data_IF_422947057072
#
_entry.id   IF_422947057072
#
_cell.length_a   1.000
_cell.length_b   1.000
_cell.length_c   1.000
_cell.angle_alpha   90.00
_cell.angle_beta   90.00
_cell.angle_gamma   90.00
#
_symmetry.space_group_name_H-M   'P 1'
#
loop_
_entity.id
_entity.type
_entity.pdbx_description
1 polymer ?
#
# COMPACT_ATOMS: atom_id res chain seq x y z
N UNK A 1 21.19 -19.93 27.95
CA UNK A 1 20.27 -18.24 27.82
C UNK A 1 18.56 -18.69 27.60
N UNK A 2 18.14 -19.91 27.41
CA UNK A 2 16.53 -19.96 27.02
C UNK A 2 15.86 -19.94 27.83
N UNK A 3 16.21 -20.21 29.10
CA UNK A 3 14.77 -20.39 30.02
C UNK A 3 14.09 -19.20 30.50
N UNK A 4 14.77 -18.36 30.73
CA UNK A 4 14.08 -16.99 31.04
C UNK A 4 13.38 -16.35 30.27
N UNK A 5 13.76 -16.25 28.79
CA UNK A 5 12.81 -15.62 27.62
C UNK A 5 11.29 -16.61 27.23
N UNK A 6 12.02 -17.93 27.43
CA UNK A 6 10.87 -19.03 27.25
C UNK A 6 9.21 -18.99 28.47
N UNK A 7 9.82 -18.61 29.71
CA UNK A 7 8.94 -18.10 30.73
C UNK A 7 8.31 -17.00 30.81
N UNK A 8 8.96 -16.17 29.68
CA UNK A 8 8.14 -14.52 29.69
C UNK A 8 7.22 -14.34 28.75
N UNK A 9 7.26 -15.92 27.60
CA UNK A 9 6.14 -15.17 26.88
C UNK A 9 5.03 -16.76 26.96
N UNK A 10 5.33 -17.59 27.98
CA UNK A 10 3.71 -18.04 28.43
C UNK A 10 2.62 -17.27 28.78
N UNK A 11 1.23 -17.79 27.86
CA UNK A 11 0.03 -17.13 28.29
C UNK A 11 -0.33 -16.65 30.32
N UNK A 12 -0.22 -15.96 30.40
CA UNK A 12 -0.65 -15.47 32.07
C UNK A 12 -1.70 -14.98 32.06
N UNK A 13 -2.18 -14.23 31.61
CA UNK A 13 -3.57 -13.07 31.20
C UNK A 13 -4.31 -13.29 30.27
N UNK A 14 -5.70 -13.32 31.16
CA UNK A 14 -6.86 -13.14 30.39
C UNK A 14 -6.87 -11.62 30.03
N UNK A 15 -7.80 -11.43 29.31
CA UNK A 15 -8.07 -9.83 28.48
C UNK A 15 -8.14 -9.33 29.76
N UNK A 16 -9.18 -9.68 30.60
CA UNK A 16 -10.01 -8.74 31.51
C UNK A 16 -8.91 -8.33 32.82
N UNK A 17 -7.72 -9.66 33.09
CA UNK A 17 -6.81 -9.22 34.00
C UNK A 17 -5.72 -8.30 33.41
N UNK A 18 -5.38 -8.40 31.95
CA UNK A 18 -4.71 -7.74 31.01
C UNK A 18 -5.19 -6.13 31.24
N UNK A 19 -6.30 -5.86 31.22
CA UNK A 19 -7.08 -4.25 31.32
C UNK A 19 -6.45 -3.68 32.36
N UNK A 20 -7.14 -4.66 33.38
CA UNK A 20 -6.93 -4.32 34.92
C UNK A 20 -5.06 -3.82 35.23
N UNK A 21 -4.23 -4.88 34.82
CA UNK A 21 -3.13 -4.39 34.39
C UNK A 21 -2.22 -3.51 33.78
N UNK A 22 -3.60 -2.86 32.93
CA UNK A 22 -2.71 -1.90 32.03
C UNK A 22 -3.55 -0.32 32.79
N UNK A 23 -4.48 -0.88 33.96
CA UNK A 23 -4.99 0.67 34.36
C UNK A 23 -6.37 0.97 33.10
N UNK A 24 -6.85 0.57 32.19
CA UNK A 24 -7.30 1.00 31.04
C UNK A 24 -8.50 1.16 31.27
N UNK A 25 -9.95 2.31 31.47
CA UNK A 25 -11.22 2.22 31.31
C UNK A 25 -11.56 0.81 30.52
N UNK A 26 -12.86 0.11 31.00
CA UNK A 26 -13.53 -0.90 29.64
C UNK A 26 -13.42 -0.37 28.50
N UNK A 27 -14.25 0.80 28.64
CA UNK A 27 -14.89 1.53 27.32
C UNK A 27 -13.61 1.78 26.32
N UNK A 28 -12.51 2.05 27.15
CA UNK A 28 -11.43 2.28 25.87
C UNK A 28 -10.89 1.16 25.02
N UNK A 29 -10.42 0.07 26.56
CA UNK A 29 -10.59 -1.52 26.28
C UNK A 29 -11.04 -2.23 25.14
N UNK A 30 -12.36 -1.92 25.08
CA UNK A 30 -13.35 -2.69 24.31
C UNK A 30 -13.39 -1.88 23.10
N UNK A 31 -12.82 -0.57 22.92
CA UNK A 31 -12.42 0.45 21.29
C UNK A 31 -11.61 -0.19 21.31
N UNK A 32 -10.84 -0.16 21.90
CA UNK A 32 -9.11 -0.80 20.84
C UNK A 32 -9.46 -2.17 21.25
N UNK A 33 -9.88 -3.15 21.41
CA UNK A 33 -9.73 -4.58 20.95
C UNK A 33 -10.65 -4.76 19.54
N UNK A 34 -11.74 -3.84 19.65
CA UNK A 34 -12.67 -3.74 18.19
C UNK A 34 -12.08 -3.36 17.33
N UNK A 35 -11.11 -1.97 17.58
CA UNK A 35 -10.34 -1.34 16.85
C UNK A 35 -8.68 -2.54 15.94
N UNK A 36 -8.40 -3.14 17.42
CA UNK A 36 -7.55 -4.18 16.30
C UNK A 36 -7.95 -5.66 15.86
N UNK A 37 -9.10 -5.82 16.01
CA UNK A 37 -9.93 -6.47 14.98
C UNK A 37 -9.86 -7.95 15.96
N UNK A 38 -9.95 -7.78 17.00
CA UNK A 38 -9.44 -9.51 17.80
C UNK A 38 -10.75 -10.01 17.81
N UNK A 39 -10.74 -11.66 17.80
CA UNK A 39 -11.99 -12.17 18.02
C UNK A 39 -12.57 -12.01 19.71
N UNK A 40 -13.77 -12.24 19.80
CA UNK A 40 -14.03 -11.95 20.99
C UNK A 40 -13.60 -13.55 21.62
N UNK A 41 -12.86 -14.00 22.53
CA UNK A 41 -12.70 -15.27 23.18
C UNK A 41 -13.18 -15.51 24.43
N UNK A 42 -13.97 -16.45 25.07
CA UNK A 42 -14.04 -16.93 26.31
C UNK A 42 -13.15 -15.35 27.08
N UNK A 43 -14.03 -15.26 28.47
CA UNK A 43 -12.99 -14.29 29.05
C UNK A 43 -12.24 -15.56 30.27
N UNK A 44 -12.09 -16.77 30.49
CA UNK A 44 -11.39 -17.51 30.75
C UNK A 44 -9.73 -17.69 30.23
N UNK A 45 -9.34 -17.26 29.15
CA UNK A 45 -8.61 -17.55 28.62
C UNK A 45 -7.34 -16.91 28.92
N UNK A 46 -6.00 -17.72 29.11
CA UNK A 46 -5.40 -17.32 29.42
C UNK A 46 -4.24 -16.90 27.83
N UNK A 47 -4.18 -15.88 26.81
CA UNK A 47 -3.96 -15.68 26.06
C UNK A 47 -2.60 -14.50 25.54
N UNK A 48 -1.97 -13.87 27.24
CA UNK A 48 -1.33 -13.29 26.73
C UNK A 48 -0.31 -13.15 28.01
N UNK A 49 0.70 -12.95 27.38
CA UNK A 49 1.84 -13.21 27.90
C UNK A 49 2.64 -11.80 29.05
N UNK A 50 3.67 -11.87 29.97
CA UNK A 50 4.50 -11.09 30.42
C UNK A 50 4.84 -9.78 29.44
N UNK A 51 5.34 -10.51 28.05
CA UNK A 51 5.79 -9.64 27.04
C UNK A 51 4.90 -8.74 26.50
N UNK A 52 3.49 -9.15 26.01
CA UNK A 52 2.70 -8.69 25.65
C UNK A 52 2.40 -7.41 26.94
N UNK A 53 1.98 -7.90 28.25
CA UNK A 53 1.96 -6.92 28.81
C UNK A 53 2.35 -5.95 29.20
N UNK A 54 4.11 -5.94 28.91
CA UNK A 54 4.78 -4.98 28.57
C UNK A 54 5.05 -4.05 27.51
N UNK A 55 5.01 -4.28 26.19
CA UNK A 55 4.82 -4.14 24.99
C UNK A 55 3.32 -2.58 24.91
N UNK A 56 2.13 -3.18 26.01
CA UNK A 56 0.93 -2.55 25.40
C UNK A 56 0.95 -1.99 26.60
N UNK A 57 1.91 -1.99 28.25
CA UNK A 57 2.12 -0.94 28.94
C UNK A 57 2.85 0.42 28.52
N UNK A 58 3.97 0.14 27.29
CA UNK A 58 4.62 1.46 26.98
C UNK A 58 3.24 1.99 25.88
N UNK A 59 2.82 0.98 25.09
CA UNK A 59 1.71 1.74 24.49
C UNK A 59 0.51 2.90 25.28
N UNK A 60 0.18 2.15 26.09
CA UNK A 60 -0.64 2.90 26.92
C UNK A 60 -0.09 3.99 27.63
N UNK A 61 1.13 4.04 28.27
CA UNK A 61 1.30 5.46 29.17
C UNK A 61 2.13 6.21 27.78
N UNK A 62 2.30 6.32 26.76
CA UNK A 62 2.56 6.78 25.42
C UNK A 62 1.00 7.91 25.22
N UNK A 63 -0.16 7.40 25.77
CA UNK A 63 -1.54 8.33 25.49
C UNK A 63 -1.48 9.39 26.35
N UNK A 64 -1.06 9.99 27.09
CA UNK A 64 -0.98 11.31 27.81
C UNK A 64 -0.69 12.35 26.80
N UNK A 65 0.38 11.62 25.36
CA UNK A 65 0.50 12.63 24.43
C UNK A 65 -0.36 12.55 23.11
N UNK A 66 -1.23 11.85 23.31
CA UNK A 66 -2.14 11.05 22.01
C UNK A 66 -3.60 11.53 22.13
N UNK A 67 -4.76 12.07 21.78
CA UNK A 67 -5.42 12.05 21.53
C UNK A 67 -6.48 10.85 21.66
N UNK A 68 -6.97 10.05 21.92
CA UNK A 68 -7.63 8.63 22.07
C UNK A 68 -8.72 8.51 21.00
N UNK A 69 -9.04 9.38 20.45
CA UNK A 69 -9.46 9.49 18.64
C UNK A 69 -8.28 8.36 18.14
N UNK A 70 -6.96 9.13 17.93
CA UNK A 70 -5.84 8.98 17.41
C UNK A 70 -5.55 7.27 17.82
N UNK A 71 -5.08 7.21 18.93
CA UNK A 71 -5.26 5.90 19.48
C UNK A 71 -5.69 4.88 18.77
N UNK A 72 -7.27 4.83 19.13
CA UNK A 72 -8.35 4.33 18.62
C UNK A 72 -7.83 3.84 16.70
N UNK A 73 -7.38 4.93 16.18
CA UNK A 73 -7.63 4.60 14.56
C UNK A 73 -5.70 4.25 14.70
N UNK A 74 -5.13 4.33 15.08
CA UNK A 74 -3.30 3.30 15.37
C UNK A 74 -3.80 1.91 15.14
N UNK A 75 -4.79 1.71 16.13
CA UNK A 75 -5.21 0.47 16.71
C UNK A 75 -6.04 -0.44 15.34
N UNK A 76 -6.65 0.39 15.11
CA UNK A 76 -7.45 0.18 13.58
C UNK A 76 -6.16 -0.36 12.26
N UNK A 77 -5.69 0.59 12.09
CA UNK A 77 -4.67 0.38 11.31
C UNK A 77 -3.56 -0.32 11.43
N UNK A 78 -3.22 -0.92 12.27
CA UNK A 78 -2.42 -1.97 12.96
C UNK A 78 -3.48 -2.91 12.55
N UNK A 79 -4.27 -3.17 13.48
CA UNK A 79 -5.29 -4.49 13.04
C UNK A 79 -5.60 -5.00 11.77
N UNK A 80 -6.55 -4.01 11.03
CA UNK A 80 -6.45 -4.20 9.45
C UNK A 80 -5.43 -4.79 8.85
N UNK A 81 -4.10 -4.27 8.80
CA UNK A 81 -2.82 -4.59 8.12
C UNK A 81 -2.82 -6.06 8.43
N UNK A 82 -2.93 -6.43 9.57
CA UNK A 82 -1.88 -7.53 10.58
C UNK A 82 -3.32 -8.49 10.53
N UNK A 83 -4.23 -8.42 10.52
CA UNK A 83 -5.40 -9.51 10.43
C UNK A 83 -5.38 -9.90 8.32
N UNK A 84 -5.21 -9.34 7.63
CA UNK A 84 -4.94 -9.59 6.37
C UNK A 84 -3.62 -10.35 5.76
N UNK A 85 -2.44 -9.68 6.39
CA UNK A 85 -1.32 -10.01 6.44
C UNK A 85 -1.26 -11.91 6.85
N UNK A 86 -2.28 -12.06 8.60
CA UNK A 86 -1.82 -13.04 9.10
C UNK A 86 -2.81 -14.47 8.14
N UNK A 87 -3.92 -13.65 7.76
CA UNK A 87 -5.32 -14.79 6.64
C UNK A 87 -3.95 -15.24 5.40
N UNK A 88 -3.21 -14.57 4.60
CA UNK A 88 -2.49 -15.07 3.79
C UNK A 88 -1.56 -15.57 3.96
N UNK A 89 -0.53 -15.44 5.52
CA UNK A 89 0.60 -16.09 5.48
C UNK A 89 -0.22 -17.56 6.31
N UNK A 90 -1.01 -17.64 7.32
CA UNK A 90 -1.71 -18.84 7.74
C UNK A 90 -2.24 -19.86 6.47
N UNK A 91 -2.56 -19.39 5.20
CA UNK A 91 -2.79 -20.45 3.94
C UNK A 91 -1.11 -20.51 3.55
N UNK A 92 -0.57 -19.77 3.25
CA UNK A 92 0.65 -20.23 2.98
C UNK A 92 1.78 -20.79 3.86
N UNK A 93 1.31 -21.08 4.92
CA UNK A 93 2.27 -21.71 5.86
C UNK A 93 1.91 -23.65 6.01
N UNK A 94 0.29 -23.65 5.90
CA UNK A 94 -0.38 -24.57 5.41
C UNK A 94 0.35 -25.29 4.49
N UNK A 95 0.33 -24.51 3.21
CA UNK A 95 0.75 -24.97 1.98
C UNK A 95 2.28 -25.64 1.75
N UNK A 96 3.22 -24.86 2.60
CA UNK A 96 4.73 -25.35 3.12
C UNK A 96 5.12 -26.60 3.83
N UNK A 97 3.85 -26.17 5.02
CA UNK A 97 4.07 -27.73 5.76
C UNK A 97 3.49 -28.70 5.66
N UNK A 98 3.06 -29.32 5.05
CA UNK A 98 2.08 -30.31 4.67
C UNK A 98 2.98 -30.74 3.10
N UNK A 99 4.07 -29.97 2.62
CA UNK A 99 5.20 -30.36 1.66
C UNK A 99 6.30 -31.49 2.82
N UNK A 100 6.48 -32.57 2.30
CA UNK A 100 7.14 -33.51 2.71
C UNK A 100 8.86 -33.32 2.72
N UNK A 101 9.06 -31.82 1.87
CA UNK A 101 10.28 -31.70 1.67
C UNK A 101 10.81 -30.90 2.61
N UNK A 102 9.64 -30.64 3.40
CA UNK A 102 10.17 -28.91 4.38
C UNK A 102 10.41 -29.30 5.46
N UNK A 103 11.48 -29.62 6.19
CA UNK A 103 12.42 -30.14 7.74
C UNK A 103 11.26 -29.45 8.76
N UNK A 104 10.61 -28.33 8.59
CA UNK A 104 9.72 -27.68 9.99
C UNK A 104 8.32 -27.72 9.90
N UNK A 105 8.42 -27.82 11.48
CA UNK A 105 6.61 -27.33 11.54
C UNK A 105 6.10 -26.37 11.42
N UNK A 106 4.85 -26.01 11.69
CA UNK A 106 4.40 -24.52 11.74
C UNK A 106 4.67 -23.49 12.61
N UNK A 107 5.39 -23.90 14.08
CA UNK A 107 5.48 -23.42 15.03
C UNK A 107 7.10 -22.57 14.49
N UNK A 108 7.80 -23.43 13.95
CA UNK A 108 9.11 -23.08 13.44
C UNK A 108 8.79 -22.18 12.35
N UNK A 109 8.04 -22.29 11.50
CA UNK A 109 7.76 -21.73 10.38
C UNK A 109 6.93 -20.12 10.49
N UNK A 110 6.28 -20.12 12.02
CA UNK A 110 5.25 -18.70 11.80
C UNK A 110 6.25 -17.94 12.90
N UNK A 111 7.44 -18.73 14.10
CA UNK A 111 8.49 -17.67 14.21
C UNK A 111 9.32 -17.32 13.41
N UNK A 112 9.64 -18.01 12.80
CA UNK A 112 11.01 -17.46 11.42
C UNK A 112 10.23 -16.63 10.51
N UNK A 113 8.95 -16.60 10.45
CA UNK A 113 8.22 -15.58 9.45
C UNK A 113 8.10 -14.11 10.06
N UNK A 114 7.51 -14.23 11.50
CA UNK A 114 7.55 -12.78 12.77
C UNK A 114 8.91 -12.23 12.63
N UNK A 115 9.95 -13.17 12.71
CA UNK A 115 11.20 -12.69 12.66
C UNK A 115 11.62 -11.71 11.89
N UNK A 116 10.93 -12.07 10.37
CA UNK A 116 11.25 -11.36 9.03
C UNK A 116 10.76 -9.90 8.78
N UNK A 117 8.75 -10.40 9.55
CA UNK A 117 8.15 -9.27 9.49
C UNK A 117 8.90 -7.84 10.19
N UNK A 118 9.31 -8.33 11.30
CA UNK A 118 9.95 -7.23 12.77
C UNK A 118 10.92 -6.52 11.77
N UNK A 119 11.79 -7.53 11.08
CA UNK A 119 13.30 -7.21 9.84
C UNK A 119 12.38 -5.94 9.17
N UNK A 120 11.40 -6.51 8.64
CA UNK A 120 10.69 -5.47 7.23
C UNK A 120 10.18 -4.22 7.86
N UNK A 121 10.02 -4.62 8.93
CA UNK A 121 8.67 -3.24 9.43
C UNK A 121 9.94 -2.36 9.95
N UNK A 122 10.57 -2.47 10.54
CA UNK A 122 12.07 -1.72 11.07
C UNK A 122 12.65 -1.13 9.88
N UNK A 123 12.95 -1.75 9.40
CA UNK A 123 13.41 -1.16 7.82
C UNK A 123 12.76 -0.16 7.25
N UNK A 124 11.13 -0.49 7.09
CA UNK A 124 10.08 0.78 6.75
C UNK A 124 9.97 2.15 7.93
N UNK A 125 9.92 1.71 8.90
CA UNK A 125 10.26 3.10 9.92
C UNK A 125 11.49 3.22 10.01
N UNK A 126 12.69 3.13 9.77
CA UNK A 126 13.54 3.85 9.09
C UNK A 126 13.41 5.05 8.05
N UNK A 127 13.17 4.27 7.03
CA UNK A 127 13.21 5.35 5.95
C UNK A 127 11.82 5.84 6.43
N UNK A 128 10.63 5.68 6.93
CA UNK A 128 9.34 6.90 7.62
C UNK A 128 10.06 7.74 8.20
N UNK A 129 10.99 7.02 9.22
CA UNK A 129 11.28 8.59 10.28
C UNK A 129 12.41 9.61 9.08
N UNK A 130 13.34 8.90 8.22
CA UNK A 130 14.20 9.57 7.77
C UNK A 130 13.10 11.18 6.34
N UNK A 131 12.11 10.51 6.36
CA UNK A 131 11.33 11.13 5.28
C UNK A 131 10.46 12.48 6.20
N UNK A 132 10.38 11.91 7.29
CA UNK A 132 9.36 13.02 8.09
C UNK A 132 9.90 13.93 8.87
N UNK A 133 11.29 13.22 8.85
CA UNK A 133 12.47 15.06 9.35
C UNK A 133 12.25 16.41 8.50
N UNK A 134 12.03 16.03 7.36
CA UNK A 134 11.76 17.02 6.45
C UNK A 134 10.67 17.35 6.25
N UNK A 135 9.53 16.85 6.73
CA UNK A 135 8.24 17.41 7.04
C UNK A 135 7.63 17.60 8.48
N UNK A 136 6.80 18.63 8.66
CA UNK A 136 5.74 18.90 10.22
C UNK A 136 4.64 17.88 9.48
N UNK A 137 3.79 17.59 11.05
CA UNK A 137 3.16 16.28 10.79
C UNK A 137 1.62 17.00 10.48
N UNK A 138 1.50 17.88 10.01
CA UNK A 138 0.16 18.33 9.20
C UNK A 138 0.09 19.14 8.26
N UNK A 139 1.37 18.88 7.22
CA UNK A 139 1.58 19.41 6.18
C UNK A 139 0.19 19.08 5.22
N UNK A 140 0.15 19.31 4.05
CA UNK A 140 -0.81 18.74 2.91
C UNK A 140 0.66 19.23 1.84
N UNK A 141 1.01 17.47 1.82
CA UNK A 141 2.37 17.44 1.03
C UNK A 141 1.43 17.19 -0.88
N UNK A 142 2.65 17.97 -1.42
CA UNK A 142 2.82 17.84 -2.68
C UNK A 142 3.01 16.86 -3.46
N UNK A 143 2.03 15.94 -4.17
CA UNK A 143 2.61 15.05 -4.51
C UNK A 143 1.99 14.73 -6.14
N UNK A 144 2.70 13.91 -6.98
CA UNK A 144 2.00 13.10 -7.92
C UNK A 144 1.41 11.67 -7.89
N UNK A 145 0.30 11.50 -8.17
CA UNK A 145 -0.21 10.60 -7.95
C UNK A 145 -0.87 9.65 -9.34
N UNK A 146 -0.33 8.56 -9.59
CA UNK A 146 -0.65 7.86 -10.21
C UNK A 146 -1.85 6.22 -10.10
N UNK A 147 -2.34 6.02 -10.97
CA UNK A 147 -2.88 4.92 -11.40
C UNK A 147 -2.36 4.07 -12.61
N UNK A 148 -2.09 2.98 -12.19
CA UNK A 148 -2.01 2.17 -13.92
C UNK A 148 -3.52 1.32 -13.40
N UNK A 149 -3.66 0.41 -14.72
CA UNK A 149 -5.04 0.20 -14.72
C UNK A 149 -4.98 -0.79 -15.61
N UNK A 150 -5.67 -2.10 -15.73
CA UNK A 150 -5.53 -3.12 -16.88
C UNK A 150 -7.17 -2.75 -17.89
N UNK A 151 -6.35 -2.61 -19.01
CA UNK A 151 -7.62 -2.53 -19.88
C UNK A 151 -8.30 -3.26 -20.04
N UNK A 152 -9.76 -3.91 -19.89
CA UNK A 152 -10.99 -4.67 -20.21
C UNK A 152 -10.67 -5.77 -19.11
N UNK A 153 -9.75 -5.72 -18.02
CA UNK A 153 -10.11 -6.63 -16.65
C UNK A 153 -11.55 -7.63 -16.58
N UNK A 154 -12.50 -6.46 -16.29
CA UNK A 154 -14.05 -7.15 -16.06
C UNK A 154 -14.63 -7.83 -17.21
N UNK A 155 -13.93 -7.94 -18.44
CA UNK A 155 -14.40 -8.50 -19.41
C UNK A 155 -13.19 -9.94 -19.02
N UNK A 156 -12.45 -9.56 -19.24
CA UNK A 156 -11.07 -10.76 -18.88
C UNK A 156 -11.42 -11.88 -17.79
N UNK A 157 -11.09 -11.28 -16.88
CA UNK A 157 -12.05 -12.07 -15.38
C UNK A 157 -13.30 -12.86 -15.23
N UNK A 158 -13.72 -12.60 -16.43
CA UNK A 158 -15.13 -14.09 -16.83
C UNK A 158 -14.93 -14.71 -17.55
N UNK A 159 -13.46 -14.77 -18.22
CA UNK A 159 -13.27 -15.56 -19.43
C UNK A 159 -12.16 -16.54 -18.74
N UNK A 160 -11.00 -16.39 -18.13
CA UNK A 160 -10.00 -17.10 -17.69
C UNK A 160 -10.56 -17.66 -16.20
N UNK A 161 -9.80 -18.53 -16.10
CA UNK A 161 -10.06 -19.18 -14.69
C UNK A 161 -8.84 -18.39 -13.73
N UNK A 162 -9.43 -18.96 -12.17
CA UNK A 162 -9.09 -18.03 -11.40
C UNK A 162 -7.27 -18.29 -10.92
N UNK A 163 -6.71 -19.03 -11.35
CA UNK A 163 -5.27 -19.54 -11.51
C UNK A 163 -4.74 -18.64 -12.16
N UNK A 164 -5.58 -18.75 -13.86
CA UNK A 164 -4.80 -17.81 -14.27
C UNK A 164 -4.43 -16.14 -14.01
N UNK A 165 -6.26 -15.85 -13.93
CA UNK A 165 -6.15 -14.63 -12.93
C UNK A 165 -5.56 -13.84 -12.16
N UNK A 166 -4.97 -15.24 -10.99
CA UNK A 166 -4.32 -14.89 -9.69
C UNK A 166 -2.62 -14.42 -10.41
N UNK A 167 -2.47 -15.24 -10.92
CA UNK A 167 -0.95 -15.20 -12.07
C UNK A 167 -0.70 -13.95 -12.81
N UNK A 168 -2.07 -13.28 -13.21
CA UNK A 168 -2.10 -12.27 -13.97
C UNK A 168 -1.73 -11.10 -12.87
N UNK A 169 -3.16 -11.04 -12.41
CA UNK A 169 -2.74 -10.12 -11.23
C UNK A 169 -1.38 -9.90 -10.39
N UNK A 170 -0.68 -10.91 -10.09
CA UNK A 170 0.15 -11.33 -9.41
C UNK A 170 1.34 -10.52 -10.55
N UNK A 171 1.74 -10.70 -11.76
CA UNK A 171 2.48 -10.25 -12.74
C UNK A 171 2.71 -9.06 -12.90
N UNK A 172 1.34 -8.36 -12.92
CA UNK A 172 0.89 -7.07 -13.15
C UNK A 172 1.35 -6.38 -11.60
N UNK A 173 0.79 -6.83 -10.34
CA UNK A 173 1.24 -6.16 -9.66
C UNK A 173 2.81 -6.40 -9.05
N UNK A 174 3.38 -7.38 -9.08
CA UNK A 174 5.01 -7.12 -8.56
C UNK A 174 5.75 -6.65 -10.34
N UNK A 175 5.43 -6.09 -11.65
CA UNK A 175 6.15 -5.78 -12.68
C UNK A 175 5.75 -4.50 -12.45
N UNK A 176 4.92 -3.88 -11.75
CA UNK A 176 4.18 -2.44 -11.72
C UNK A 176 4.73 -1.78 -10.32
N UNK A 177 5.26 -2.85 -9.45
CA UNK A 177 5.71 -2.19 -8.17
C UNK A 177 7.04 -2.00 -8.32
N UNK A 178 8.10 -2.93 -9.21
CA UNK A 178 9.22 -3.08 -10.18
C UNK A 178 10.06 -1.76 -10.47
N UNK A 179 8.67 -1.44 -11.40
CA UNK A 179 9.15 -0.04 -12.18
C UNK A 179 9.36 1.45 -11.36
N UNK A 180 8.03 1.56 -10.28
CA UNK A 180 7.68 2.28 -9.82
C UNK A 180 8.77 2.45 -8.94
N UNK A 181 8.91 1.60 -7.84
CA UNK A 181 10.30 1.79 -7.06
C UNK A 181 11.79 1.56 -7.80
N UNK A 182 11.76 1.12 -8.31
CA UNK A 182 12.94 1.57 -9.62
C UNK A 182 13.47 3.06 -10.10
N UNK A 183 12.24 3.66 -10.22
CA UNK A 183 12.20 5.44 -10.40
C UNK A 183 12.14 6.14 -9.20
N UNK A 184 12.22 5.11 -8.24
CA UNK A 184 11.94 6.43 -6.59
C UNK A 184 10.77 6.45 -6.75
N UNK A 185 9.76 6.10 -7.23
CA UNK A 185 8.35 6.57 -6.91
C UNK A 185 7.89 5.22 -5.39
N UNK A 186 6.88 5.25 -5.09
CA UNK A 186 6.10 4.35 -4.23
C UNK A 186 4.83 3.94 -4.36
N UNK A 187 4.76 2.36 -4.25
CA UNK A 187 3.39 1.98 -4.61
C UNK A 187 2.47 2.25 -2.96
N UNK A 188 1.38 2.71 -3.08
CA UNK A 188 0.35 2.89 -2.22
C UNK A 188 -0.22 1.79 -1.51
N UNK A 189 -0.69 1.73 -2.81
CA UNK A 189 -1.87 0.22 -2.68
C UNK A 189 -2.51 -0.49 -4.08
N UNK A 190 -3.18 -1.65 -3.92
CA UNK A 190 -3.44 -2.42 -4.96
C UNK A 190 -4.90 -2.24 -4.80
N UNK A 191 -5.69 -2.12 -6.14
CA UNK A 191 -7.00 -1.83 -6.70
C UNK A 191 -7.67 -2.79 -7.28
N UNK A 192 -7.45 -4.16 -7.40
CA UNK A 192 -8.13 -5.20 -7.89
C UNK A 192 -6.92 -5.25 -9.10
N UNK A 193 -7.48 -4.66 -10.10
CA UNK A 193 -6.68 -4.40 -11.58
C UNK A 193 -6.46 -3.11 -12.29
N UNK A 194 -6.21 -2.24 -10.83
CA UNK A 194 -5.22 -1.04 -10.65
C UNK A 194 -4.37 -0.83 -9.07
N UNK A 195 -3.38 -0.68 -9.92
CA UNK A 195 -1.89 0.39 -8.77
C UNK A 195 -1.82 1.85 -8.54
N UNK A 196 -2.41 1.68 -7.59
CA UNK A 196 -2.14 3.20 -6.75
C UNK A 196 -0.54 3.06 -6.47
N UNK A 197 -0.17 4.96 -6.98
CA UNK A 197 1.37 5.12 -6.51
C UNK A 197 1.81 6.42 -6.77
N UNK A 198 3.02 6.78 -5.98
CA UNK A 198 3.77 8.31 -5.94
C UNK A 198 4.55 8.66 -6.53
N UNK A 199 4.90 9.89 -6.50
CA UNK A 199 6.17 10.24 -6.80
C UNK A 199 6.44 11.85 -6.42
N UNK A 200 7.52 12.24 -5.85
CA UNK A 200 7.61 13.85 -5.70
C UNK A 200 7.98 14.23 -7.04
N UNK A 201 8.71 13.75 -7.93
CA UNK A 201 9.46 14.31 -9.08
C UNK A 201 8.38 14.17 -10.31
N UNK A 202 8.19 15.11 -11.18
CA UNK A 202 7.65 14.47 -12.51
C UNK A 202 8.09 13.82 -13.68
N UNK A 203 9.68 14.03 -14.23
CA UNK A 203 10.67 13.31 -14.42
C UNK A 203 10.05 12.00 -14.41
N UNK A 204 10.37 11.38 -13.17
CA UNK A 204 10.95 10.07 -12.34
C UNK A 204 9.56 9.42 -12.50
N UNK A 205 8.09 10.08 -12.37
CA UNK A 205 7.09 9.87 -12.95
C UNK A 205 6.33 9.53 -13.89
N UNK A 206 6.82 10.40 -15.21
CA UNK A 206 6.70 10.41 -16.10
C UNK A 206 7.73 9.09 -17.36
N UNK A 207 9.17 8.72 -16.26
CA UNK A 207 9.79 7.59 -17.33
C UNK A 207 8.87 6.57 -16.59
N UNK A 208 8.52 6.44 -15.17
CA UNK A 208 7.84 4.99 -14.56
C UNK A 208 6.63 4.85 -15.76
N UNK A 209 5.65 5.92 -16.09
CA UNK A 209 4.14 5.92 -16.30
C UNK A 209 4.77 5.22 -18.44
N UNK A 210 5.46 5.51 -18.48
CA UNK A 210 6.39 5.45 -19.81
C UNK A 210 6.45 3.50 -19.92
N UNK A 211 7.36 3.44 -19.05
CA UNK A 211 8.06 1.66 -18.75
C UNK A 211 6.89 0.85 -18.31
N UNK A 212 5.76 1.50 -17.69
CA UNK A 212 4.66 0.52 -17.13
C UNK A 212 3.98 -0.13 -18.43
N UNK A 213 3.93 0.63 -19.33
CA UNK A 213 3.25 0.15 -20.89
C UNK A 213 4.29 -0.84 -21.94
N UNK A 214 5.56 -0.78 -21.27
CA UNK A 214 6.54 -1.64 -21.87
C UNK A 214 6.28 -3.38 -21.48
N UNK A 215 5.60 -3.11 -19.77
CA UNK A 215 5.15 -4.47 -19.31
C UNK A 215 4.42 -5.28 -20.01
N UNK A 216 3.32 -4.93 -21.31
CA UNK A 216 2.57 -5.41 -21.94
C UNK A 216 2.96 -5.72 -23.55
N UNK A 217 4.36 -5.29 -23.60
CA UNK A 217 4.81 -5.56 -24.86
C UNK A 217 4.88 -7.11 -25.89
N UNK A 218 5.16 -8.00 -24.57
CA UNK A 218 4.95 -9.58 -24.97
C UNK A 218 3.45 -10.22 -24.46
N UNK A 219 3.19 -9.56 -24.76
CA UNK A 219 1.56 -10.75 -24.99
C UNK A 219 1.31 -11.11 -23.10
N UNK A 220 1.95 -10.79 -22.28
CA UNK A 220 1.56 -11.63 -20.85
C UNK A 220 1.26 -10.72 -19.97
N UNK A 221 0.72 -9.68 -20.89
CA UNK A 221 0.19 -8.82 -19.33
C UNK A 221 -1.17 -8.00 -21.02
N UNK A 222 -2.25 -7.59 -20.42
CA UNK A 222 -3.39 -7.19 -21.28
C UNK A 222 -2.62 -5.77 -21.60
N UNK A 223 -3.13 -4.77 -22.59
CA UNK A 223 -2.63 -3.37 -22.45
C UNK A 223 -2.94 -2.47 -21.12
N UNK A 224 -1.86 -1.68 -21.03
CA UNK A 224 -2.11 -1.20 -19.34
C UNK A 224 -2.71 0.54 -19.84
N UNK A 225 -3.59 1.12 -18.60
CA UNK A 225 -3.60 3.00 -18.69
C UNK A 225 -3.00 3.18 -17.96
N UNK A 226 -2.31 4.63 -17.87
CA UNK A 226 -2.19 5.30 -16.73
C UNK A 226 -2.93 6.76 -17.04
N UNK A 227 -2.97 7.30 -16.30
CA UNK A 227 -3.72 8.36 -14.75
C UNK A 227 -2.69 9.23 -14.17
N UNK A 228 -2.26 10.34 -14.32
CA UNK A 228 -1.26 10.92 -12.97
C UNK A 228 -1.62 12.56 -12.57
N UNK A 229 -1.92 12.92 -11.79
CA UNK A 229 -2.37 14.21 -11.39
C UNK A 229 -1.34 14.88 -10.67
N UNK A 230 -1.04 16.09 -9.88
CA UNK A 230 -0.18 16.90 -9.30
C UNK A 230 -0.86 17.13 -8.28
N UNK A 231 -0.21 17.71 -7.51
CA UNK A 231 -1.26 18.29 -6.03
C UNK A 231 -1.11 18.24 -4.39
N UNK A 232 -1.75 18.86 -3.98
CA UNK A 232 -1.72 18.69 -2.50
C UNK A 232 -2.42 17.42 -1.92
N UNK A 233 -2.03 16.38 -1.01
CA UNK A 233 -2.56 15.31 -0.25
C UNK A 233 -2.33 14.78 1.44
N UNK A 234 -3.27 14.86 1.81
CA UNK A 234 -3.64 14.30 2.82
C UNK A 234 -2.89 13.03 3.15
N UNK A 235 -1.57 12.91 3.76
CA UNK A 235 -0.98 11.14 3.72
C UNK A 235 -1.35 11.13 5.32
N UNK A 236 -2.32 9.80 5.11
CA UNK A 236 -3.07 9.29 6.32
C UNK A 236 -2.80 7.62 6.09
N UNK A 237 -2.20 7.04 7.96
CA UNK A 237 -2.28 6.23 7.57
C UNK A 237 -1.66 5.03 6.54
N UNK A 238 -0.52 5.84 6.07
CA UNK A 238 0.05 4.88 4.67
C UNK A 238 -0.69 5.13 3.20
N UNK A 239 -2.00 5.74 3.42
CA UNK A 239 -2.53 6.05 2.40
C UNK A 239 -2.51 7.78 1.94
N UNK A 240 -3.12 8.01 0.95
CA UNK A 240 -2.86 9.16 0.39
C UNK A 240 -4.15 9.49 0.15
N UNK A 241 -4.95 10.75 0.28
CA UNK A 241 -6.06 11.46 -0.04
C UNK A 241 -6.33 13.17 -0.20
N UNK A 242 -7.15 13.06 -1.22
CA UNK A 242 -6.78 14.22 -1.79
C UNK A 242 -7.39 14.67 -3.58
N UNK A 243 -7.65 15.77 -3.80
CA UNK A 243 -8.35 16.21 -5.40
C UNK A 243 -7.05 15.14 -6.16
N UNK A 244 -5.85 15.34 -6.42
CA UNK A 244 -4.93 15.11 -7.31
C UNK A 244 -5.31 13.46 -6.95
N UNK A 245 -5.79 12.42 -5.95
CA UNK A 245 -5.99 10.95 -6.41
C UNK A 245 -7.56 11.35 -7.01
N UNK A 246 -8.39 11.48 -6.57
CA UNK A 246 -9.58 11.77 -8.02
C UNK A 246 -9.29 11.81 -9.34
N UNK A 247 -8.66 12.75 -9.44
CA UNK A 247 -8.07 13.22 -10.86
C UNK A 247 -7.35 12.19 -11.77
N UNK A 248 -6.16 12.18 -10.89
CA UNK A 248 -5.56 10.89 -12.01
C UNK A 248 -6.01 9.52 -11.79
N UNK A 249 -7.39 8.54 -10.84
CA UNK A 249 -8.38 7.85 -11.16
C UNK A 249 -9.02 8.12 -12.14
N UNK A 250 -9.68 9.08 -12.57
CA UNK A 250 -10.58 10.01 -13.74
C UNK A 250 -9.48 9.97 -15.16
N UNK A 251 -8.26 10.21 -15.21
CA UNK A 251 -7.37 10.26 -15.95
C UNK A 251 -6.95 8.97 -16.71
N UNK A 252 -6.80 8.15 -15.56
CA UNK A 252 -6.97 6.56 -16.00
C UNK A 252 -7.71 5.83 -16.50
N UNK A 253 -9.32 6.21 -15.96
CA UNK A 253 -10.32 5.79 -16.15
C UNK A 253 -10.79 6.22 -17.74
N UNK A 254 -10.03 7.43 -18.21
CA UNK A 254 -9.80 7.98 -19.72
C UNK A 254 -9.08 7.82 -20.82
N UNK A 255 -7.82 7.51 -20.50
CA UNK A 255 -7.10 6.99 -20.79
C UNK A 255 -7.16 5.65 -22.00
N UNK A 256 -6.61 5.73 -22.87
CA UNK A 256 -6.74 4.94 -24.21
C UNK A 256 -5.94 3.84 -23.95
N UNK A 257 -6.22 2.44 -24.29
CA UNK A 257 -4.89 0.91 -24.03
C UNK A 257 -3.69 2.06 -24.48
N UNK A 258 -2.45 1.57 -23.88
CA UNK A 258 -1.30 1.83 -24.18
C UNK A 258 -1.05 3.25 -24.09
N UNK A 259 -1.60 4.45 -22.98
CA UNK A 259 -1.07 5.67 -22.88
C UNK A 259 -1.64 6.11 -21.72
N UNK A 260 -0.88 7.39 -21.68
CA UNK A 260 -0.81 7.84 -20.11
C UNK A 260 -1.67 9.15 -20.37
N UNK A 261 -2.40 9.74 -19.71
CA UNK A 261 -2.58 11.02 -19.10
C UNK A 261 -2.46 11.46 -18.00
N UNK A 262 -1.74 12.67 -17.89
CA UNK A 262 -1.34 14.05 -16.72
C UNK A 262 -1.92 15.08 -16.98
N UNK A 263 -2.25 15.53 -15.86
CA UNK A 263 -2.86 16.87 -15.60
C UNK A 263 -1.46 18.03 -16.05
N UNK A 264 -2.57 19.63 -16.30
CA UNK A 264 -1.52 20.69 -16.50
C UNK A 264 -0.32 21.02 -15.69
N UNK A 265 -0.46 20.41 -14.16
CA UNK A 265 0.49 20.65 -13.27
C UNK A 265 1.62 19.85 -13.79
N UNK A 266 1.63 18.30 -14.02
CA UNK A 266 2.61 17.92 -13.92
C UNK A 266 3.39 18.39 -15.82
N UNK A 267 2.41 18.83 -16.63
CA UNK A 267 2.75 18.59 -17.60
C UNK A 267 3.59 19.98 -18.00
N UNK A 268 3.46 20.87 -16.86
CA UNK A 268 4.11 22.63 -16.89
C UNK A 268 5.39 21.76 -16.42
N UNK A 269 5.61 21.16 -15.63
CA UNK A 269 7.32 20.35 -15.07
C UNK A 269 8.13 19.87 -15.93
N UNK A 270 7.15 18.98 -16.50
CA UNK A 270 8.11 18.48 -17.79
C UNK A 270 8.40 19.21 -18.80
N UNK A 271 7.70 21.09 -18.86
CA UNK A 271 7.76 21.59 -20.37
C UNK A 271 9.62 21.76 -20.06
N UNK A 272 10.10 21.00 -21.61
CA UNK A 272 11.38 21.82 -21.93
C UNK A 272 12.17 20.69 -22.01
N UNK A 273 11.99 19.54 -21.10
CA UNK A 273 12.45 17.99 -21.10
C UNK A 273 12.35 17.02 -22.37
N UNK A 274 13.24 17.21 -23.39
CA UNK A 274 13.33 16.55 -24.59
C UNK A 274 13.25 15.17 -24.54
N UNK A 275 13.06 14.78 -23.20
CA UNK A 275 12.66 12.78 -23.00
C UNK A 275 10.98 12.85 -23.71
N UNK A 276 10.51 13.72 -23.36
CA UNK A 276 8.81 13.51 -23.34
C UNK A 276 8.48 14.42 -24.53
N UNK A 277 7.36 14.00 -25.23
CA UNK A 277 6.10 14.53 -25.78
C UNK A 277 4.78 14.56 -25.35
N UNK A 278 4.51 15.89 -25.09
CA UNK A 278 2.88 15.81 -24.88
C UNK A 278 2.31 16.89 -25.56
N UNK A 279 1.25 16.14 -25.62
CA UNK A 279 0.22 16.60 -26.73
C UNK A 279 -1.43 16.57 -26.07
N UNK A 280 -1.55 17.86 -26.33
CA UNK A 280 -3.15 18.51 -25.54
C UNK A 280 -4.07 17.76 -26.19
N UNK A 281 -5.18 17.19 -25.50
CA UNK A 281 -6.35 16.72 -25.88
C UNK A 281 -7.58 17.60 -25.65
N UNK A 282 -8.75 17.06 -26.12
CA UNK A 282 -9.98 18.57 -25.97
C UNK A 282 -10.44 17.52 -24.80
N UNK A 283 -10.74 18.45 -23.11
CA UNK A 283 -11.33 18.27 -22.11
C UNK A 283 -12.06 17.52 -21.68
N UNK A 284 -11.32 16.76 -20.59
CA UNK A 284 -12.40 15.63 -20.36
C UNK A 284 -13.49 15.57 -19.90
N UNK A 285 -14.94 15.05 -19.79
CA UNK A 285 -16.22 14.98 -19.17
C UNK A 285 -16.50 13.61 -18.36
N UNK A 286 -15.51 13.90 -16.56
CA UNK A 286 -15.71 12.69 -16.03
C UNK A 286 -16.45 13.10 -15.04
N UNK A 287 -16.97 12.14 -14.42
CA UNK A 287 -18.27 12.10 -12.84
C UNK A 287 -17.17 12.89 -11.59
N UNK A 288 -17.69 14.45 -11.32
CA UNK A 288 -16.93 15.29 -10.44
C UNK A 288 -16.49 16.34 -11.62
N UNK A 289 -16.16 16.20 -12.59
CA UNK A 289 -15.42 17.37 -13.59
C UNK A 289 -16.01 17.51 -14.86
N UNK A 290 -16.30 18.80 -15.20
CA UNK A 290 -17.15 19.00 -16.22
C UNK A 290 -16.01 19.48 -17.28
N UNK A 291 -15.02 19.77 -17.06
CA UNK A 291 -13.94 20.23 -17.77
C UNK A 291 -12.24 19.77 -17.12
N UNK A 292 -11.79 18.95 -17.21
CA UNK A 292 -10.83 18.24 -16.70
C UNK A 292 -9.83 18.37 -18.21
N UNK A 293 -9.25 19.51 -17.82
CA UNK A 293 -8.04 19.24 -18.86
C UNK A 293 -7.11 18.20 -18.53
N UNK A 294 -6.53 17.92 -19.75
CA UNK A 294 -5.39 16.52 -19.77
C UNK A 294 -4.47 16.90 -21.28
N UNK A 295 -3.13 15.72 -21.07
CA UNK A 295 -2.20 15.76 -22.04
C UNK A 295 -1.67 14.22 -21.86
N UNK A 296 -1.91 13.97 -23.26
CA UNK A 296 -1.24 12.71 -23.61
C UNK A 296 0.49 12.48 -23.57
N UNK A 297 0.84 12.06 -22.28
CA UNK A 297 2.61 11.41 -22.28
C UNK A 297 2.86 10.42 -22.92
N UNK A 298 3.67 10.58 -24.09
CA UNK A 298 4.73 9.71 -24.48
C UNK A 298 5.95 9.93 -24.95
N UNK A 299 6.98 8.79 -24.99
CA UNK A 299 8.00 9.17 -25.42
C UNK A 299 8.61 10.17 -26.22
N UNK A 300 9.70 10.63 -26.74
CA UNK A 300 10.17 11.59 -27.40
C UNK A 300 10.71 10.79 -28.51
N UNK A 301 10.19 10.47 -29.86
CA UNK A 301 10.83 9.91 -31.11
C UNK A 301 11.88 10.40 -31.58
N UNK A 302 12.86 9.73 -31.39
CA UNK A 302 14.11 9.99 -32.08
C UNK A 302 13.83 9.66 -33.22
N UNK A 303 13.42 10.32 -34.36
CA UNK A 303 13.18 9.89 -35.79
C UNK A 303 13.55 11.35 -36.34
N UNK A 304 13.97 11.13 -37.66
CA UNK A 304 14.24 12.52 -38.24
C UNK A 304 12.56 13.01 -38.94
N UNK A 305 12.16 13.79 -38.80
CA UNK A 305 11.30 14.53 -39.24
C UNK A 305 11.09 14.41 -41.07
N UNK A 306 10.61 13.67 -41.44
CA UNK A 306 10.45 13.41 -43.43
C UNK A 306 9.60 14.80 -43.51
N UNK A 307 10.45 15.65 -43.89
CA UNK A 307 9.53 16.90 -44.56
C UNK A 307 8.34 16.44 -45.41
#
# INVERSE_FOLDING_TARGET
MNDASEARDRPRYTRDELVAELGLSADFAEKAWNAFGFVRQPSSDKVFSDRDLAALRMFASSSAAMPETSQIAMARAIGQTMSRLAEWEADLLRDIVDDPAVPWDFDQMSLALGQIQQLIWRRHMAQAIERHTDHSDDEEIDLIVGFADIVGYTSLSRRIDLNDLESLLGSFEDDTFDVVVDHGGRVIKTLGDAVMFTFDDAPAAASAALEIHQLSTDDSLPPLRVGMARGSVLARLGDVFGEPVNIASRLAGSARPGTTLIDDAIADQLGGDDRFYLKSIPTLRVRGYKHLKARVLAAHRDGPMSD
#
